data_IF_426711379813
#
_entry.id   IF_426711379813
#
_cell.length_a   1.000
_cell.length_b   1.000
_cell.length_c   1.000
_cell.angle_alpha   90.00
_cell.angle_beta   90.00
_cell.angle_gamma   90.00
#
_symmetry.space_group_name_H-M   'P 1'
#
loop_
_entity.id
_entity.type
_entity.pdbx_description
1 polymer ?
#
# COMPACT_ATOMS: atom_id res chain seq x y z
N UNK A 1 6.87 25.20 1.00
CA UNK A 1 6.59 23.52 0.62
C UNK A 1 6.22 22.99 2.62
N UNK A 2 5.03 23.37 2.86
CA UNK A 2 4.28 23.42 4.08
C UNK A 2 2.83 22.89 3.49
N UNK A 3 3.36 21.32 3.46
CA UNK A 3 1.83 20.28 3.24
C UNK A 3 2.24 19.10 3.30
N UNK A 4 2.78 18.43 4.49
CA UNK A 4 3.04 17.41 5.07
C UNK A 4 2.30 16.74 6.42
N UNK A 5 1.68 17.71 7.49
CA UNK A 5 1.44 17.70 8.27
C UNK A 5 -0.31 16.96 8.21
N UNK A 6 -0.98 17.02 7.37
CA UNK A 6 -2.28 16.82 7.32
C UNK A 6 -2.52 15.25 6.99
N UNK A 7 -2.06 14.52 7.07
CA UNK A 7 -1.70 12.45 6.84
C UNK A 7 -1.57 12.10 7.50
N UNK A 8 -1.01 12.43 9.00
CA UNK A 8 -0.93 11.98 10.34
C UNK A 8 -1.44 11.76 10.93
N UNK A 9 -2.81 11.69 11.08
CA UNK A 9 -3.90 11.71 11.50
C UNK A 9 -5.14 10.66 10.67
N UNK A 10 -4.51 10.29 9.17
CA UNK A 10 -5.64 9.39 8.85
C UNK A 10 -5.58 8.07 8.80
N UNK A 11 -6.58 7.86 9.77
CA UNK A 11 -7.35 6.53 10.21
C UNK A 11 -8.03 5.37 9.23
N UNK A 12 -8.26 6.20 7.85
CA UNK A 12 -8.90 5.93 6.86
C UNK A 12 -9.11 7.07 5.95
N UNK A 13 -8.92 6.79 4.21
CA UNK A 13 -9.33 7.87 3.35
C UNK A 13 -10.91 8.05 3.44
N UNK A 14 -11.34 7.52 3.92
CA UNK A 14 -13.00 7.40 4.07
C UNK A 14 -13.33 8.76 5.48
N UNK A 15 -14.60 9.72 5.20
CA UNK A 15 -14.94 10.15 6.34
C UNK A 15 -16.35 10.62 5.88
N UNK A 16 -17.35 10.25 6.29
CA UNK A 16 -18.66 10.64 6.40
C UNK A 16 -19.12 12.01 6.55
N UNK A 17 -18.79 12.93 5.73
CA UNK A 17 -18.87 14.50 6.01
C UNK A 17 -17.62 14.72 4.71
N UNK A 18 -18.84 14.92 3.28
CA UNK A 18 -18.99 15.68 2.13
C UNK A 18 -17.44 16.46 1.75
N UNK A 19 -16.40 16.31 2.03
CA UNK A 19 -15.30 16.72 1.83
C UNK A 19 -14.29 15.54 0.70
N UNK A 20 -14.83 15.14 0.00
CA UNK A 20 -14.06 14.05 -0.69
C UNK A 20 -12.86 14.66 -0.91
N UNK A 21 -11.35 14.40 -0.03
CA UNK A 21 -10.25 14.42 -1.09
C UNK A 21 -9.86 13.36 -1.87
N UNK A 22 -10.38 13.35 -3.09
CA UNK A 22 -10.34 12.39 -4.13
C UNK A 22 -8.77 12.62 -4.94
N UNK A 23 -7.88 11.68 -4.51
CA UNK A 23 -6.89 11.36 -5.17
C UNK A 23 -7.12 11.52 -6.78
N UNK A 24 -6.36 12.00 -7.49
CA UNK A 24 -6.45 12.57 -8.98
C UNK A 24 -5.97 10.83 -9.83
N UNK A 25 -7.59 10.71 -10.70
CA UNK A 25 -8.08 8.92 -11.08
C UNK A 25 -6.44 9.03 -12.12
N UNK A 26 -5.59 10.10 -12.51
CA UNK A 26 -4.70 9.90 -13.30
C UNK A 26 -2.99 9.67 -12.41
N UNK A 27 -3.07 9.42 -11.26
CA UNK A 27 -1.94 9.16 -10.35
C UNK A 27 -1.66 8.21 -10.40
N UNK A 28 0.03 7.77 -11.08
CA UNK A 28 0.70 6.79 -11.67
C UNK A 28 1.48 6.01 -10.04
N UNK A 29 1.82 6.80 -9.14
CA UNK A 29 2.65 7.05 -7.96
C UNK A 29 1.85 7.15 -6.81
N UNK A 30 2.00 6.30 -5.59
CA UNK A 30 1.74 6.70 -4.48
C UNK A 30 2.50 6.58 -3.51
N UNK A 31 2.83 7.75 -2.59
CA UNK A 31 3.62 6.95 -1.33
C UNK A 31 3.08 8.12 -0.19
N UNK A 32 3.07 6.38 0.79
CA UNK A 32 2.02 6.83 2.63
C UNK A 32 3.38 6.25 3.03
N UNK A 33 3.68 7.27 3.98
CA UNK A 33 4.43 7.37 4.84
C UNK A 33 3.99 8.18 6.49
N UNK A 34 4.60 6.81 7.37
CA UNK A 34 4.44 7.77 8.57
C UNK A 34 2.96 7.41 9.32
N UNK A 35 2.20 6.93 9.07
CA UNK A 35 0.68 7.00 9.14
C UNK A 35 0.41 5.69 10.12
N UNK A 36 0.47 6.22 11.47
CA UNK A 36 0.37 4.99 12.79
C UNK A 36 -1.17 4.75 12.82
N UNK A 37 -1.88 5.08 12.02
CA UNK A 37 -3.46 5.09 12.46
C UNK A 37 -4.15 4.48 10.80
N UNK A 38 -3.49 4.45 10.27
CA UNK A 38 -4.01 4.05 8.79
C UNK A 38 -4.21 2.34 9.46
N UNK A 39 -5.24 2.00 9.21
CA UNK A 39 -5.63 0.65 9.14
C UNK A 39 -6.07 -0.18 7.67
N UNK A 40 -6.70 0.68 6.60
CA UNK A 40 -7.19 -0.03 5.30
C UNK A 40 -6.84 1.02 4.54
N UNK A 41 -6.62 0.97 2.75
CA UNK A 41 -6.51 1.47 2.02
C UNK A 41 -8.41 1.23 1.09
N UNK A 42 -9.25 1.93 1.91
CA UNK A 42 -10.24 2.72 1.65
C UNK A 42 -10.79 2.80 0.28
N UNK A 43 -12.03 2.57 -0.38
CA UNK A 43 -12.61 2.48 -1.83
C UNK A 43 -12.08 4.12 -2.45
N UNK A 44 -11.52 4.84 -1.42
CA UNK A 44 -11.02 5.99 -2.08
C UNK A 44 -9.83 6.12 -3.45
N UNK A 45 -9.29 4.89 -2.67
CA UNK A 45 -7.99 4.17 -4.17
C UNK A 45 -8.73 3.11 -4.92
N UNK A 46 -9.92 3.02 -5.29
CA UNK A 46 -10.42 1.82 -6.03
C UNK A 46 -10.38 2.69 -7.11
N UNK A 47 -10.75 3.94 -7.21
CA UNK A 47 -10.54 4.92 -8.29
C UNK A 47 -9.31 5.22 -9.08
N UNK A 48 -8.28 4.75 -8.44
CA UNK A 48 -6.84 4.84 -8.74
C UNK A 48 -6.46 3.60 -9.83
N UNK A 49 -7.07 3.94 -11.29
CA UNK A 49 -7.44 3.11 -12.48
C UNK A 49 -5.69 3.12 -13.24
N UNK A 50 -5.50 4.15 -12.75
CA UNK A 50 -3.84 4.37 -12.95
C UNK A 50 -2.72 4.19 -12.11
N UNK A 51 -2.89 3.54 -11.51
CA UNK A 51 -2.17 3.82 -10.04
C UNK A 51 -0.64 2.64 -11.40
N UNK A 52 0.35 2.66 -10.94
CA UNK A 52 1.61 1.72 -11.04
C UNK A 52 2.53 1.33 -10.23
N UNK A 53 2.55 2.54 -9.49
CA UNK A 53 3.65 2.38 -8.38
C UNK A 53 3.15 2.51 -6.87
N UNK A 54 2.80 1.77 -6.06
CA UNK A 54 2.63 1.50 -4.27
C UNK A 54 3.66 1.95 -3.47
N UNK A 55 3.76 2.87 -2.42
CA UNK A 55 5.25 2.73 -1.69
C UNK A 55 4.45 3.03 -0.65
N UNK A 56 4.47 1.80 0.95
CA UNK A 56 4.04 2.06 2.11
C UNK A 56 4.89 1.88 3.04
N UNK A 57 5.41 2.70 3.81
CA UNK A 57 6.43 2.83 5.28
C UNK A 57 5.96 3.60 6.08
N UNK A 58 6.19 2.81 7.31
CA UNK A 58 5.98 3.11 8.42
C UNK A 58 4.81 3.24 8.84
N UNK A 59 3.47 2.16 8.28
CA UNK A 59 2.06 1.90 8.83
C UNK A 59 2.18 0.73 9.68
N UNK A 60 1.91 0.47 11.09
CA UNK A 60 1.93 -0.33 11.66
C UNK A 60 0.64 -0.90 11.63
N UNK A 61 -0.71 -0.35 11.26
CA UNK A 61 -1.59 -0.65 11.90
C UNK A 61 -2.58 -0.71 10.32
N UNK A 62 -1.23 -0.86 9.60
CA UNK A 62 -2.35 -1.06 8.25
C UNK A 62 -2.35 -3.07 7.84
N UNK A 63 -3.45 -3.26 8.07
CA UNK A 63 -4.06 -4.60 7.70
C UNK A 63 -4.38 -5.01 6.51
N UNK A 64 -4.42 -4.18 5.32
CA UNK A 64 -5.43 -4.61 4.32
C UNK A 64 -4.93 -3.60 3.18
N UNK A 65 -4.78 -3.79 1.91
CA UNK A 65 -5.17 -3.04 1.23
C UNK A 65 -6.55 -3.07 0.56
N UNK A 66 -7.13 -3.82 0.58
CA UNK A 66 -8.35 -3.74 0.05
C UNK A 66 -9.07 -3.52 -1.12
N UNK A 67 -7.88 -3.68 -2.02
CA UNK A 67 -8.23 -3.48 -3.50
C UNK A 67 -7.42 -4.74 -4.02
N UNK A 68 -8.20 -6.17 -4.21
CA UNK A 68 -7.35 -7.04 -5.58
C UNK A 68 -7.18 -6.54 -6.65
N UNK A 69 -8.40 -5.92 -7.09
CA UNK A 69 -8.35 -4.59 -8.67
C UNK A 69 -6.97 -3.73 -9.08
N UNK A 70 -6.82 -3.09 -7.57
CA UNK A 70 -5.56 -2.56 -7.48
C UNK A 70 -4.28 -2.86 -7.75
N UNK A 71 -4.27 -4.12 -7.01
CA UNK A 71 -2.84 -4.78 -6.66
C UNK A 71 -2.33 -5.24 -8.35
N UNK A 72 -3.61 -6.20 -9.15
CA UNK A 72 -3.44 -6.18 -10.40
C UNK A 72 -2.13 -5.27 -11.52
N UNK A 73 -2.84 -3.90 -11.24
CA UNK A 73 -2.00 -2.72 -12.10
C UNK A 73 -0.71 -2.34 -11.69
N UNK A 74 -0.51 -2.67 -10.77
CA UNK A 74 0.84 -2.52 -10.09
C UNK A 74 2.17 -3.15 -11.15
N UNK A 75 2.89 -1.59 -11.25
CA UNK A 75 4.34 -3.11 -11.58
C UNK A 75 5.61 -2.73 -10.74
N UNK A 76 4.92 -2.10 -9.68
CA UNK A 76 5.92 -2.02 -8.34
C UNK A 76 4.98 -1.94 -7.35
N UNK A 77 5.83 -2.54 -6.02
CA UNK A 77 5.29 -2.47 -4.52
C UNK A 77 6.44 -2.28 -3.56
N UNK A 78 5.96 -1.55 -2.72
CA UNK A 78 7.45 -1.69 -1.28
C UNK A 78 6.83 -1.59 -0.51
N UNK A 79 6.82 -2.07 0.58
CA UNK A 79 7.05 -1.98 1.70
C UNK A 79 7.24 -2.58 2.68
N UNK A 80 7.70 -1.31 3.51
CA UNK A 80 8.69 -1.08 4.87
C UNK A 80 8.45 -0.58 6.32
N UNK A 81 8.17 -1.64 7.19
CA UNK A 81 8.16 -0.92 8.76
C UNK A 81 6.44 -1.12 8.87
N UNK A 82 5.75 -2.17 8.07
CA UNK A 82 4.38 -1.98 8.20
C UNK A 82 4.03 -3.67 8.51
N UNK A 83 4.11 -4.07 9.67
CA UNK A 83 4.29 -5.41 10.22
C UNK A 83 3.08 -5.88 9.78
N UNK A 84 1.58 -5.60 9.97
CA UNK A 84 0.70 -6.69 9.68
C UNK A 84 0.46 -6.53 8.03
N UNK A 85 0.32 -5.41 7.60
CA UNK A 85 0.63 -6.32 6.31
C UNK A 85 1.49 -7.18 5.84
N UNK A 86 2.98 -6.94 6.20
CA UNK A 86 3.82 -8.15 5.75
C UNK A 86 3.40 -9.41 6.19
N UNK A 87 2.92 -9.23 7.12
CA UNK A 87 2.14 -10.77 7.49
C UNK A 87 1.81 -11.38 6.09
N UNK A 88 1.05 -10.94 5.89
CA UNK A 88 -0.36 -11.18 4.85
C UNK A 88 0.56 -11.32 3.39
N UNK A 89 1.42 -10.75 3.07
CA UNK A 89 2.62 -10.84 2.26
C UNK A 89 3.61 -12.18 2.18
N UNK A 90 3.57 -12.79 3.81
CA UNK A 90 4.60 -13.47 3.65
C UNK A 90 4.81 -15.13 2.60
N UNK A 91 5.58 -15.72 2.21
CA UNK A 91 5.65 -16.49 0.74
C UNK A 91 5.10 -17.37 1.33
N UNK A 92 4.30 -17.77 0.30
CA UNK A 92 3.24 -19.57 0.40
C UNK A 92 2.14 -19.28 1.80
N UNK A 93 2.45 -18.82 2.49
CA UNK A 93 1.79 -18.51 3.76
C UNK A 93 0.86 -17.31 3.63
N UNK A 94 1.34 -16.59 3.45
CA UNK A 94 0.23 -15.22 3.40
C UNK A 94 -0.43 -15.08 2.10
N UNK A 95 -2.04 -14.70 2.10
CA UNK A 95 -2.99 -14.28 1.39
C UNK A 95 -2.47 -13.33 0.66
N UNK A 96 -2.38 -12.64 0.26
CA UNK A 96 -1.67 -11.23 -0.75
C UNK A 96 -0.97 -12.19 -1.54
N UNK A 97 0.35 -13.21 -1.15
CA UNK A 97 1.36 -13.60 -1.99
C UNK A 97 0.96 -14.12 -3.79
N UNK A 98 -0.06 -14.46 -3.69
CA UNK A 98 -0.64 -14.95 -5.19
C UNK A 98 -0.85 -13.48 -5.90
N UNK A 99 -1.13 -12.68 -5.08
CA UNK A 99 -1.40 -11.26 -5.97
C UNK A 99 -0.22 -10.50 -6.31
N UNK A 100 0.98 -10.35 -5.25
CA UNK A 100 1.93 -9.99 -4.99
C UNK A 100 3.05 -10.43 -5.87
N UNK A 101 3.34 -11.85 -6.26
CA UNK A 101 4.40 -12.08 -6.64
C UNK A 101 4.06 -12.22 -8.40
N UNK A 102 2.56 -11.88 -8.30
CA UNK A 102 2.42 -11.42 -10.06
C UNK A 102 2.89 -10.15 -10.54
N UNK A 103 3.36 -8.85 -9.70
CA UNK A 103 3.65 -7.53 -9.65
C UNK A 103 5.20 -7.81 -9.95
N UNK A 104 5.51 -7.03 -11.19
CA UNK A 104 6.72 -7.45 -11.60
C UNK A 104 7.95 -6.57 -10.74
N UNK A 105 8.13 -6.12 -9.69
CA UNK A 105 9.15 -5.34 -8.84
C UNK A 105 7.99 -5.20 -7.32
N UNK A 106 8.56 -6.02 -6.41
CA UNK A 106 7.86 -5.69 -5.02
C UNK A 106 9.26 -6.45 -4.46
N UNK A 107 9.35 -5.37 -3.09
CA UNK A 107 10.72 -5.04 -1.89
C UNK A 107 9.67 -4.85 -0.83
N UNK A 108 10.02 -5.79 0.13
CA UNK A 108 9.55 -5.92 1.53
C UNK A 108 10.90 -5.67 2.73
N UNK A 109 10.48 -4.68 3.43
CA UNK A 109 11.84 -4.40 4.56
C UNK A 109 13.00 -4.43 3.40
N UNK A 110 13.07 -3.63 2.55
CA UNK A 110 14.35 -3.66 1.15
C UNK A 110 14.94 -5.13 0.74
N UNK A 111 14.42 -6.12 0.87
CA UNK A 111 13.96 -7.06 0.42
C UNK A 111 13.54 -7.80 -1.15
N UNK A 112 14.07 -7.43 -2.13
CA UNK A 112 13.11 -8.40 -3.61
C UNK A 112 12.82 -9.90 -2.65
N UNK A 113 11.00 -9.78 -3.20
CA UNK A 113 10.55 -11.03 -3.08
C UNK A 113 10.78 -12.13 -3.90
N UNK A 114 12.10 -11.61 -5.21
CA UNK A 114 12.44 -12.52 -6.36
C UNK A 114 13.87 -12.73 -5.96
N UNK A 115 14.44 -12.07 -4.90
CA UNK A 115 15.62 -12.35 -4.50
C UNK A 115 15.95 -13.75 -4.22
N UNK A 116 16.96 -14.51 -4.56
CA UNK A 116 16.60 -16.49 -3.50
C UNK A 116 17.23 -16.41 -2.72
N UNK A 117 17.93 -15.07 -2.51
CA UNK A 117 18.77 -14.94 -0.72
C UNK A 117 17.85 -14.59 0.38
N UNK A 118 16.76 -14.00 -0.10
CA UNK A 118 15.95 -13.23 0.62
C UNK A 118 14.70 -13.49 1.98
N UNK A 119 14.71 -15.15 2.19
CA UNK A 119 14.28 -15.75 3.17
C UNK A 119 15.27 -16.11 3.96
N UNK A 120 15.51 -16.51 5.06
CA UNK A 120 15.75 -17.93 5.92
C UNK A 120 15.14 -18.91 5.58
#
# INVERSE_FOLDING_TARGET
>A
MKETSVYRELVSFSNDNDQHYLLPQSLKSLNLWNLPNLETLSKVFQNLTSLRHLHLWSCPKLEALSMEELLYNLLSLSISNCPLLKKRCLRNEGDYWPIIAKIPDVNIDFRSIYDPESCP
#
